data_IF_295165185187
#
_entry.id   IF_295165185187
#
_cell.length_a   1.000
_cell.length_b   1.000
_cell.length_c   1.000
_cell.angle_alpha   90.00
_cell.angle_beta   90.00
_cell.angle_gamma   90.00
#
_symmetry.space_group_name_H-M   'P 1'
#
loop_
_entity.id
_entity.type
_entity.pdbx_description
1 polymer ?
#
# COMPACT_ATOMS: atom_id res chain seq x y z
N UNK A 1 3.63 -33.74 -55.29
CA UNK A 1 4.38 -33.70 -54.29
C UNK A 1 3.53 -32.47 -52.73
N UNK A 2 2.24 -32.33 -52.73
CA UNK A 2 1.22 -31.95 -52.14
C UNK A 2 1.85 -31.88 -50.33
N UNK A 3 1.60 -30.67 -49.94
CA UNK A 3 1.87 -30.64 -48.56
C UNK A 3 0.61 -29.61 -48.33
N UNK A 4 -0.53 -30.05 -48.00
CA UNK A 4 -1.73 -28.91 -47.71
C UNK A 4 -1.44 -28.83 -45.89
N UNK A 5 -1.06 -27.49 -45.47
CA UNK A 5 -1.14 -27.52 -44.32
C UNK A 5 -2.67 -26.79 -43.59
N UNK A 6 -3.30 -27.33 -42.92
CA UNK A 6 -4.43 -26.65 -42.40
C UNK A 6 -4.05 -25.73 -41.12
N UNK A 7 -4.01 -24.45 -41.52
CA UNK A 7 -4.13 -23.52 -40.39
C UNK A 7 -5.79 -23.56 -39.47
N UNK A 8 -5.52 -24.37 -38.50
CA UNK A 8 -6.34 -24.01 -37.32
C UNK A 8 -6.56 -23.09 -36.27
N UNK A 9 -7.50 -22.49 -36.95
CA UNK A 9 -7.63 -20.99 -36.36
C UNK A 9 -8.73 -21.45 -35.11
N UNK A 10 -7.85 -21.45 -33.95
CA UNK A 10 -8.48 -21.20 -32.36
C UNK A 10 -9.36 -20.12 -32.12
N UNK A 11 -10.61 -19.93 -31.93
CA UNK A 11 -11.20 -18.43 -31.54
C UNK A 11 -11.95 -19.02 -30.35
N UNK A 12 -11.34 -18.14 -29.43
CA UNK A 12 -11.64 -18.28 -28.01
C UNK A 12 -13.26 -17.20 -28.16
N UNK A 13 -14.35 -18.59 -28.34
CA UNK A 13 -15.44 -17.82 -27.72
C UNK A 13 -15.86 -17.60 -26.35
N UNK A 14 -15.66 -16.52 -25.93
CA UNK A 14 -16.61 -16.63 -24.42
C UNK A 14 -17.92 -15.76 -24.82
N UNK A 15 -18.42 -17.10 -23.93
CA UNK A 15 -20.24 -16.27 -24.08
C UNK A 15 -20.30 -14.93 -22.71
N UNK A 16 -20.61 -13.75 -22.99
CA UNK A 16 -20.83 -12.95 -22.28
C UNK A 16 -21.78 -12.91 -21.51
N UNK A 17 -22.24 -13.69 -20.92
CA UNK A 17 -23.60 -14.02 -19.97
C UNK A 17 -23.15 -13.35 -18.59
N UNK A 18 -22.97 -12.00 -18.88
CA UNK A 18 -22.84 -10.98 -17.56
C UNK A 18 -24.30 -10.78 -17.17
N UNK A 19 -24.68 -11.74 -16.33
CA UNK A 19 -26.18 -11.08 -15.48
C UNK A 19 -25.82 -9.29 -14.73
N UNK A 20 -25.88 -8.51 -15.61
CA UNK A 20 -26.16 -7.13 -15.27
C UNK A 20 -26.90 -6.55 -13.74
N UNK A 21 -27.40 -7.81 -13.03
CA UNK A 21 -27.95 -7.86 -12.19
C UNK A 21 -27.23 -7.34 -10.63
N UNK A 22 -25.88 -7.18 -10.52
CA UNK A 22 -25.23 -7.30 -9.20
C UNK A 22 -24.68 -5.88 -9.34
N UNK A 23 -24.71 -4.71 -10.30
CA UNK A 23 -23.63 -3.61 -10.29
C UNK A 23 -24.83 -2.31 -9.50
N UNK A 24 -25.63 -2.68 -8.72
CA UNK A 24 -26.28 -1.64 -7.99
C UNK A 24 -26.24 -1.61 -6.62
N UNK A 25 -24.93 -2.04 -6.39
CA UNK A 25 -24.84 -1.54 -4.52
C UNK A 25 -23.87 -0.17 -5.04
N UNK A 26 -24.39 1.00 -4.22
CA UNK A 26 -24.07 2.50 -4.26
C UNK A 26 -22.52 2.64 -4.20
N UNK A 27 -22.12 3.34 -4.90
CA UNK A 27 -20.80 3.79 -5.41
C UNK A 27 -20.88 4.91 -4.91
N UNK A 28 -20.06 5.14 -3.38
CA UNK A 28 -19.60 6.40 -2.50
C UNK A 28 -18.93 6.70 -4.09
N UNK A 29 -19.17 7.71 -4.30
CA UNK A 29 -18.19 8.82 -5.26
C UNK A 29 -17.04 8.73 -4.43
N UNK A 30 -15.80 7.85 -4.88
CA UNK A 30 -14.19 7.59 -4.18
C UNK A 30 -13.16 8.59 -5.10
N UNK A 31 -12.93 9.63 -4.06
CA UNK A 31 -11.88 10.74 -4.57
C UNK A 31 -10.74 9.85 -5.07
N UNK A 32 -10.18 10.23 -6.43
CA UNK A 32 -9.44 9.67 -6.82
C UNK A 32 -8.11 10.38 -6.02
N UNK A 33 -7.08 9.52 -6.12
CA UNK A 33 -5.67 10.52 -5.50
C UNK A 33 -4.94 11.70 -6.59
N UNK A 34 -5.16 12.81 -6.25
CA UNK A 34 -4.39 13.56 -7.34
C UNK A 34 -3.32 14.08 -7.02
N UNK A 35 -2.91 14.55 -8.28
CA UNK A 35 -1.55 15.08 -8.63
C UNK A 35 -1.00 16.13 -7.37
N UNK A 36 -2.04 16.56 -6.76
CA UNK A 36 -1.78 17.88 -6.16
C UNK A 36 -1.50 17.28 -4.33
N UNK A 37 -2.46 16.20 -4.07
CA UNK A 37 -2.12 15.02 -3.06
C UNK A 37 -0.89 14.55 -2.39
N UNK A 38 -0.19 14.13 -3.65
CA UNK A 38 1.13 13.77 -3.88
C UNK A 38 1.90 14.75 -4.15
N UNK A 39 1.99 15.98 -3.99
CA UNK A 39 2.78 17.13 -4.08
C UNK A 39 2.88 17.61 -2.67
N UNK A 40 1.34 17.73 -2.05
CA UNK A 40 1.07 17.80 -1.14
C UNK A 40 1.97 16.87 0.07
N UNK A 41 1.67 15.80 -0.37
CA UNK A 41 2.70 15.04 0.55
C UNK A 41 4.44 14.83 0.52
N UNK A 42 4.80 15.13 -0.37
CA UNK A 42 6.31 15.44 -1.17
C UNK A 42 6.72 16.57 0.21
N UNK A 43 6.08 17.44 -0.10
CA UNK A 43 6.06 19.09 0.70
C UNK A 43 6.26 18.44 2.20
N UNK A 44 5.28 18.26 2.82
CA UNK A 44 5.46 17.22 4.02
C UNK A 44 6.43 16.12 4.52
N UNK A 45 6.76 15.41 3.59
CA UNK A 45 7.71 14.58 3.55
C UNK A 45 9.55 15.56 3.60
N UNK A 46 9.84 15.99 2.65
CA UNK A 46 10.27 17.07 2.69
C UNK A 46 11.14 17.87 3.76
N UNK A 47 9.47 18.28 4.43
CA UNK A 47 9.93 18.65 5.79
C UNK A 47 10.14 17.99 6.88
N UNK A 48 9.47 16.51 6.96
CA UNK A 48 9.80 16.06 7.97
C UNK A 48 10.93 15.41 7.98
N UNK A 49 11.63 15.10 6.32
CA UNK A 49 13.24 14.48 6.61
C UNK A 49 14.44 15.58 6.70
N UNK A 50 14.23 16.87 7.12
CA UNK A 50 15.28 17.91 7.52
C UNK A 50 15.24 18.17 8.84
N UNK A 51 16.52 16.91 9.40
CA UNK A 51 16.67 16.80 10.45
C UNK A 51 17.87 17.03 10.69
N UNK A 52 18.03 17.30 11.93
CA UNK A 52 19.87 17.61 12.71
C UNK A 52 20.35 16.46 13.31
N UNK A 53 21.21 15.84 13.44
CA UNK A 53 22.01 15.58 14.49
C UNK A 53 21.96 16.21 15.65
N UNK A 54 21.13 15.48 16.72
CA UNK A 54 21.05 16.35 18.39
C UNK A 54 21.21 15.15 19.71
N UNK A 55 22.01 15.30 20.79
CA UNK A 55 22.67 15.00 21.55
C UNK A 55 21.33 14.94 22.60
N UNK A 56 20.55 14.35 23.21
CA UNK A 56 19.57 14.53 23.92
C UNK A 56 19.93 15.29 25.51
N UNK A 57 19.62 16.45 25.63
CA UNK A 57 20.85 17.03 27.23
C UNK A 57 20.30 16.30 28.30
N UNK A 58 19.20 15.22 28.49
CA UNK A 58 18.22 14.02 29.78
C UNK A 58 19.47 12.91 29.88
N UNK A 59 19.71 12.76 28.66
CA UNK A 59 20.35 11.27 28.51
C UNK A 59 22.42 11.07 28.15
N UNK A 60 22.28 12.54 27.20
CA UNK A 60 23.85 12.64 27.14
C UNK A 60 24.07 11.79 25.72
N UNK A 61 23.30 11.51 24.90
CA UNK A 61 23.46 9.96 23.80
C UNK A 61 22.23 10.88 22.75
N UNK A 62 22.87 10.47 21.51
CA UNK A 62 21.76 10.84 20.66
C UNK A 62 20.49 9.72 20.48
N UNK A 63 19.85 9.69 20.47
CA UNK A 63 18.37 8.80 20.70
C UNK A 63 17.10 9.39 19.76
N UNK A 64 16.62 9.24 19.23
CA UNK A 64 15.51 9.46 18.65
C UNK A 64 14.31 10.26 19.31
N UNK A 65 13.98 11.54 19.19
CA UNK A 65 13.96 12.10 20.10
C UNK A 65 11.94 12.30 20.10
N UNK A 66 11.54 11.74 19.06
CA UNK A 66 10.26 11.58 18.67
C UNK A 66 9.78 10.17 19.35
N UNK A 67 10.27 8.95 19.81
CA UNK A 67 10.35 8.08 20.71
C UNK A 67 10.86 8.65 21.85
N UNK A 68 10.94 9.58 22.54
CA UNK A 68 11.11 9.95 23.83
C UNK A 68 9.44 10.29 25.02
N UNK A 69 9.39 9.69 25.80
CA UNK A 69 8.16 9.93 26.63
C UNK A 69 8.57 10.80 27.28
N UNK A 70 9.43 11.37 27.38
CA UNK A 70 9.43 12.62 27.97
C UNK A 70 9.49 13.77 27.42
N UNK A 71 8.59 14.92 27.81
CA UNK A 71 8.07 16.48 27.21
C UNK A 71 9.67 17.38 27.01
N UNK A 72 10.14 16.63 26.36
CA UNK A 72 11.75 17.66 26.26
C UNK A 72 11.45 18.98 25.45
N UNK A 73 11.91 19.97 25.72
CA UNK A 73 10.89 21.28 25.17
C UNK A 73 12.17 21.65 24.13
N UNK A 74 13.84 20.52 24.40
CA UNK A 74 14.46 21.04 23.34
C UNK A 74 13.68 20.19 22.22
N UNK A 75 13.21 19.53 22.11
CA UNK A 75 12.81 18.30 21.00
C UNK A 75 12.00 19.29 19.97
N UNK A 76 11.71 19.94 19.84
CA UNK A 76 10.76 20.99 18.86
C UNK A 76 9.97 20.54 18.20
N UNK A 77 9.28 19.63 18.82
CA UNK A 77 7.80 19.23 18.60
C UNK A 77 7.15 19.88 17.25
N UNK A 78 6.73 19.39 16.40
CA UNK A 78 5.85 19.95 15.33
C UNK A 78 4.78 18.55 14.45
N UNK A 79 3.68 19.05 13.90
CA UNK A 79 3.20 18.07 13.29
C UNK A 79 3.05 18.49 11.96
N UNK A 80 2.50 17.81 10.71
CA UNK A 80 2.16 18.13 9.25
C UNK A 80 0.59 17.00 9.35
N UNK A 81 -0.08 17.38 8.72
CA UNK A 81 -1.20 16.68 8.04
C UNK A 81 -1.43 16.90 6.64
N UNK A 82 -1.86 16.14 5.57
CA UNK A 82 -2.04 16.10 4.24
C UNK A 82 -3.16 15.66 4.21
N UNK A 83 -4.04 14.90 3.33
CA UNK A 83 -5.22 13.68 3.12
C UNK A 83 -4.45 12.82 2.84
N UNK A 84 -3.54 12.42 2.72
CA UNK A 84 -2.98 11.04 2.95
C UNK A 84 -1.94 10.66 3.71
N UNK A 85 -1.13 11.35 4.70
CA UNK A 85 -0.77 10.81 5.48
C UNK A 85 -0.86 12.44 6.35
N UNK A 86 -0.32 11.83 8.03
CA UNK A 86 -0.51 12.64 9.02
C UNK A 86 1.27 12.11 9.29
N UNK A 87 2.21 13.40 9.90
CA UNK A 87 3.48 13.37 10.26
C UNK A 87 3.61 14.09 11.28
N UNK A 88 4.96 14.31 12.22
CA UNK A 88 5.08 14.24 13.75
C UNK A 88 6.48 14.44 13.55
N UNK A 89 7.74 15.36 13.73
CA UNK A 89 8.75 15.85 13.77
C UNK A 89 9.60 16.25 14.71
N UNK A 90 10.73 15.67 15.43
CA UNK A 90 11.34 16.54 15.70
C UNK A 90 12.71 17.00 15.68
N UNK A 91 13.81 18.15 16.70
CA UNK A 91 15.10 18.04 15.95
C UNK A 91 15.78 16.71 15.50
N UNK A 92 15.85 15.40 15.55
CA UNK A 92 16.26 14.19 15.07
C UNK A 92 15.74 13.17 14.72
N UNK A 93 14.63 13.38 14.36
CA UNK A 93 13.43 12.15 14.34
C UNK A 93 12.38 13.11 14.14
N UNK A 94 11.82 12.20 12.73
CA UNK A 94 10.50 12.02 12.37
C UNK A 94 9.53 10.29 12.10
N UNK A 95 8.09 10.83 11.97
CA UNK A 95 7.23 9.90 11.83
C UNK A 95 6.32 10.11 10.86
N UNK A 96 5.87 9.25 10.14
CA UNK A 96 4.87 9.83 9.16
C UNK A 96 4.15 8.08 8.90
N UNK A 97 2.64 8.63 9.01
CA UNK A 97 1.59 7.07 9.22
C UNK A 97 1.13 7.82 7.50
N UNK A 98 0.87 7.09 7.12
CA UNK A 98 0.00 6.99 5.44
C UNK A 98 -0.68 6.14 5.31
N UNK A 99 -2.17 6.82 4.83
CA UNK A 99 -3.87 5.84 4.66
C UNK A 99 -3.59 6.01 3.56
N UNK A 100 -3.76 4.45 3.15
CA UNK A 100 -4.31 4.19 1.34
C UNK A 100 -5.85 4.15 1.23
N UNK A 101 -6.32 4.25 0.12
CA UNK A 101 -7.71 4.06 -0.23
C UNK A 101 -7.92 2.37 -0.21
N UNK A 102 -9.11 2.08 -0.22
CA UNK A 102 -9.28 0.95 -0.22
C UNK A 102 -11.46 0.83 -0.49
N UNK A 103 -11.13 0.09 -0.99
CA UNK A 103 -12.95 -0.27 -1.91
C UNK A 103 -13.56 -1.46 -1.13
N UNK A 104 -12.54 -2.22 -0.61
CA UNK A 104 -13.50 -3.42 0.07
C UNK A 104 -12.46 -4.41 0.93
N UNK A 105 -13.07 -5.50 1.67
CA UNK A 105 -12.24 -6.37 2.30
C UNK A 105 -11.26 -7.03 1.56
N UNK A 106 -10.97 -7.06 0.28
CA UNK A 106 -9.87 -8.22 -0.11
C UNK A 106 -8.68 -7.13 0.04
N UNK A 107 -9.32 -5.74 -0.58
CA UNK A 107 -7.51 -4.73 -0.80
C UNK A 107 -7.56 -4.65 0.68
N UNK A 108 -8.50 -3.69 2.01
CA UNK A 108 -8.16 -4.49 3.21
C UNK A 108 -6.75 -5.04 3.76
N UNK A 109 -7.30 -6.34 3.34
CA UNK A 109 -6.43 -7.37 3.72
C UNK A 109 -5.59 -7.51 2.66
N UNK A 110 -5.00 -7.04 1.36
CA UNK A 110 -3.76 -6.85 0.76
C UNK A 110 -2.62 -5.99 1.30
N UNK A 111 -3.81 -4.81 1.65
CA UNK A 111 -2.54 -3.50 2.02
C UNK A 111 -2.03 -3.81 3.34
N UNK A 112 -2.82 -4.68 4.51
CA UNK A 112 -2.61 -5.14 5.49
C UNK A 112 -1.32 -6.28 5.52
N UNK A 113 -1.22 -7.29 4.51
CA UNK A 113 0.15 -7.89 3.85
C UNK A 113 1.10 -7.58 2.91
N UNK A 114 1.07 -6.47 2.13
CA UNK A 114 1.76 -5.69 2.16
C UNK A 114 2.32 -4.74 3.09
N UNK A 115 1.86 -4.32 3.71
CA UNK A 115 2.94 -3.49 5.17
C UNK A 115 3.49 -4.84 5.46
N UNK A 116 2.64 -5.69 6.32
CA UNK A 116 3.91 -6.73 6.74
C UNK A 116 5.16 -6.91 6.26
N UNK A 117 5.05 -6.94 4.66
CA UNK A 117 6.14 -7.25 4.05
C UNK A 117 6.88 -6.02 3.80
N UNK A 118 6.59 -5.06 3.69
CA UNK A 118 7.62 -3.94 4.18
C UNK A 118 8.10 -3.69 5.00
N UNK A 119 7.75 -4.16 6.73
CA UNK A 119 8.47 -4.51 7.84
C UNK A 119 9.37 -5.16 7.84
N UNK A 120 9.30 -6.47 7.13
CA UNK A 120 10.05 -7.77 6.97
C UNK A 120 11.75 -7.47 5.89
N UNK A 121 11.06 -6.50 5.18
CA UNK A 121 12.14 -5.58 4.70
C UNK A 121 13.13 -4.65 5.49
N UNK A 122 12.96 -4.49 6.61
CA UNK A 122 13.45 -3.54 7.45
C UNK A 122 13.57 -2.01 7.28
N UNK A 123 12.75 -1.77 6.45
CA UNK A 123 12.11 -0.08 6.09
C UNK A 123 12.29 0.75 7.07
N UNK A 124 12.63 0.81 8.29
CA UNK A 124 11.98 1.47 9.43
C UNK A 124 10.46 1.61 9.26
N UNK A 125 9.69 0.25 9.39
CA UNK A 125 7.68 0.55 9.40
C UNK A 125 8.04 0.30 10.85
N UNK A 126 7.00 1.24 11.50
CA UNK A 126 6.36 1.55 13.11
C UNK A 126 5.00 1.54 13.04
N UNK A 127 4.50 1.06 14.31
CA UNK A 127 3.38 1.11 14.44
C UNK A 127 2.16 2.32 13.94
N UNK A 128 1.43 2.30 12.35
CA UNK A 128 1.12 3.71 12.54
C UNK A 128 0.04 4.22 13.72
N UNK A 129 -0.01 5.49 13.58
CA UNK A 129 -1.46 6.39 14.04
C UNK A 129 -2.90 5.66 13.82
N UNK A 130 -3.54 5.60 14.94
CA UNK A 130 -4.87 4.96 14.56
C UNK A 130 -5.69 5.54 13.46
N UNK A 131 -6.32 4.72 12.60
CA UNK A 131 -6.98 4.83 11.21
C UNK A 131 -5.88 5.27 9.91
N UNK A 132 -4.24 4.86 10.46
CA UNK A 132 -3.54 4.92 9.33
C UNK A 132 -2.96 3.19 9.03
N UNK A 133 -2.47 2.83 7.74
CA UNK A 133 -2.09 1.56 6.71
C UNK A 133 -0.86 1.50 7.45
N UNK A 134 0.09 2.36 7.77
CA UNK A 134 1.66 2.27 7.84
C UNK A 134 1.77 3.42 7.89
N UNK A 135 2.87 2.91 9.01
CA UNK A 135 4.02 4.16 9.65
C UNK A 135 5.11 3.93 9.54
N UNK A 136 5.88 4.79 9.09
CA UNK A 136 7.70 5.10 8.93
C UNK A 136 8.21 5.85 10.22
N UNK A 137 9.65 5.54 10.28
CA UNK A 137 10.36 6.39 11.52
C UNK A 137 11.32 6.92 10.14
N UNK A 138 11.89 7.73 11.07
CA UNK A 138 13.17 8.80 10.04
C UNK A 138 13.90 9.10 10.79
N UNK A 139 15.29 8.82 11.36
CA UNK A 139 16.69 9.77 11.84
C UNK A 139 17.03 10.40 11.61
N UNK A 140 18.03 11.44 12.12
CA UNK A 140 18.77 12.41 11.16
C UNK A 140 20.18 11.53 10.21
N UNK A 141 20.08 10.13 10.29
CA UNK A 141 20.84 9.55 9.86
C UNK A 141 20.52 9.19 8.41
N UNK A 142 19.15 9.65 8.02
CA UNK A 142 18.23 8.92 6.61
C UNK A 142 18.35 10.65 5.83
N UNK A 143 18.69 11.82 6.36
CA UNK A 143 18.79 13.33 5.54
C UNK A 143 19.56 12.87 4.44
N UNK A 144 20.88 12.06 4.06
CA UNK A 144 21.65 11.93 3.18
C UNK A 144 20.50 11.39 1.69
N UNK A 145 19.39 10.26 2.11
CA UNK A 145 18.37 9.84 1.36
C UNK A 145 17.15 10.50 1.33
N UNK A 146 17.10 11.98 0.91
CA UNK A 146 15.91 12.58 1.58
C UNK A 146 14.73 12.16 0.42
N UNK A 147 15.56 12.28 -1.32
CA UNK A 147 14.95 12.31 -2.14
C UNK A 147 14.67 10.84 -2.85
N UNK A 148 15.06 9.75 -2.41
CA UNK A 148 15.12 8.52 -2.53
C UNK A 148 13.80 7.83 -1.77
N UNK A 149 13.91 8.47 -0.23
CA UNK A 149 12.53 8.17 0.41
C UNK A 149 11.33 8.91 0.10
N UNK A 150 11.84 10.25 -0.27
CA UNK A 150 10.32 10.94 -1.02
C UNK A 150 9.95 10.34 -1.98
N UNK A 151 10.94 9.47 -3.18
CA UNK A 151 10.24 8.98 -4.53
C UNK A 151 9.94 7.57 -3.73
N UNK A 152 10.71 7.21 -2.79
CA UNK A 152 9.69 5.69 -2.77
C UNK A 152 8.42 5.74 -1.84
N UNK A 153 8.02 6.53 -1.20
CA UNK A 153 6.88 7.02 -0.06
C UNK A 153 5.84 7.39 -1.21
N UNK A 154 6.18 8.40 -2.16
CA UNK A 154 4.68 8.65 -3.20
C UNK A 154 4.91 7.78 -4.61
N UNK A 155 6.06 6.83 -4.41
CA UNK A 155 5.40 5.85 -6.02
C UNK A 155 4.84 4.60 -5.47
N UNK A 156 4.78 4.68 -3.85
CA UNK A 156 3.92 3.07 -3.18
C UNK A 156 2.92 3.63 -3.29
N UNK A 157 2.10 4.99 -3.33
CA UNK A 157 0.66 5.49 -3.66
C UNK A 157 0.87 4.65 -5.20
N UNK A 158 1.20 5.13 -6.25
CA UNK A 158 1.03 4.72 -7.74
C UNK A 158 1.32 3.09 -7.33
N UNK A 159 2.00 2.78 -6.75
CA UNK A 159 2.19 0.81 -7.23
C UNK A 159 0.89 0.04 -6.38
N UNK A 160 0.68 0.49 -5.32
CA UNK A 160 -0.48 0.18 -4.48
C UNK A 160 -2.11 0.45 -5.41
N UNK A 161 -2.29 1.53 -6.25
CA UNK A 161 -3.46 1.92 -7.17
C UNK A 161 -3.06 0.55 -8.26
N UNK A 162 -2.10 0.38 -8.94
CA UNK A 162 -1.71 -0.60 -9.93
C UNK A 162 -2.07 -1.83 -9.32
N UNK A 163 -1.63 -2.25 -8.24
CA UNK A 163 -1.22 -3.38 -7.37
C UNK A 163 -2.51 -3.87 -7.58
N UNK A 164 -3.38 -3.20 -6.90
CA UNK A 164 -5.04 -3.79 -6.20
C UNK A 164 -5.99 -4.61 -7.21
N UNK A 165 -6.10 -3.84 -8.67
CA UNK A 165 -6.73 -4.45 -9.78
C UNK A 165 -6.14 -5.54 -10.47
N UNK A 166 -4.58 -5.67 -10.45
CA UNK A 166 -3.97 -6.68 -10.73
C UNK A 166 -4.58 -8.03 -9.63
N UNK A 167 -3.83 -7.78 -8.28
CA UNK A 167 -4.57 -8.69 -7.31
C UNK A 167 -5.56 -9.25 -7.35
N UNK A 168 -6.35 -8.58 -7.50
CA UNK A 168 -8.22 -8.91 -7.29
C UNK A 168 -8.48 -9.63 -8.71
N UNK A 169 -7.57 -9.24 -9.96
CA UNK A 169 -8.31 -10.32 -11.09
C UNK A 169 -7.36 -11.42 -11.39
N UNK A 170 -5.99 -11.63 -10.75
CA UNK A 170 -5.68 -13.08 -10.39
C UNK A 170 -6.47 -13.83 -9.06
N UNK A 171 -6.74 -13.37 -8.36
CA UNK A 171 -7.61 -13.75 -6.94
C UNK A 171 -9.04 -14.04 -7.96
N UNK A 172 -9.52 -13.86 -8.64
CA UNK A 172 -10.90 -13.85 -9.24
C UNK A 172 -10.50 -15.23 -10.40
N UNK A 173 -9.36 -14.91 -11.11
CA UNK A 173 -9.39 -15.80 -11.53
C UNK A 173 -9.17 -17.46 -11.35
N UNK A 174 -8.18 -17.41 -9.83
CA UNK A 174 -7.96 -18.79 -9.37
C UNK A 174 -9.19 -18.61 -8.62
N UNK A 175 -9.92 -18.34 -8.44
CA UNK A 175 -11.55 -19.20 -7.56
C UNK A 175 -12.05 -19.50 -8.77
N UNK A 176 -12.31 -18.65 -9.84
CA UNK A 176 -13.67 -19.33 -10.91
C UNK A 176 -12.47 -20.73 -11.38
N UNK A 177 -11.19 -20.93 -11.85
CA UNK A 177 -10.43 -22.66 -11.43
C UNK A 177 -10.85 -23.62 -10.66
N UNK A 178 -10.99 -22.97 -9.40
CA UNK A 178 -11.26 -23.99 -8.35
C UNK A 178 -12.49 -24.48 -8.38
N UNK A 179 -13.62 -23.84 -8.95
CA UNK A 179 -15.37 -23.92 -8.48
C UNK A 179 -15.06 -24.68 -9.94
N UNK A 180 -14.83 -24.57 -11.20
CA UNK A 180 -14.68 -25.61 -12.14
C UNK A 180 -14.34 -26.85 -12.07
N UNK A 181 -13.02 -26.88 -11.00
CA UNK A 181 -12.12 -28.39 -10.53
C UNK A 181 -13.17 -28.92 -9.70
N UNK A 182 -13.83 -28.47 -9.17
CA UNK A 182 -14.42 -29.18 -8.04
C UNK A 182 -15.53 -29.75 -8.45
N UNK A 183 -16.52 -28.49 -9.21
CA UNK A 183 -17.53 -29.30 -10.21
C UNK A 183 -17.64 -30.16 -11.19
N UNK A 184 -16.34 -30.55 -11.86
CA UNK A 184 -16.05 -31.97 -12.45
C UNK A 184 -15.71 -32.79 -12.09
N UNK A 185 -15.12 -32.66 -10.49
CA UNK A 185 -15.06 -34.00 -9.31
C UNK A 185 -16.14 -34.35 -8.77
N UNK A 186 -17.45 -33.63 -8.71
CA UNK A 186 -18.80 -34.08 -8.37
C UNK A 186 -19.17 -34.07 -9.54
N UNK A 187 -19.13 -34.19 -10.63
CA UNK A 187 -20.16 -34.88 -11.63
C UNK A 187 -19.11 -36.20 -12.35
N UNK A 188 -18.15 -36.67 -11.73
CA UNK A 188 -17.36 -37.65 -12.07
C UNK A 188 -17.65 -38.88 -10.82
N UNK A 189 -18.19 -38.29 -9.56
CA UNK A 189 -18.52 -39.03 -8.26
C UNK A 189 -19.96 -39.40 -8.48
N UNK A 190 -20.78 -38.77 -9.63
CA UNK A 190 -22.30 -38.79 -9.92
C UNK A 190 -22.46 -39.87 -11.04
N UNK A 191 -21.56 -39.87 -11.91
CA UNK A 191 -21.67 -40.60 -13.09
C UNK A 191 -21.19 -42.23 -12.77
N UNK A 192 -20.99 -42.27 -11.72
CA UNK A 192 -20.24 -43.93 -10.90
C UNK A 192 -22.02 -44.45 -10.15
N UNK A 193 -22.77 -44.36 -10.02
CA UNK A 193 -24.02 -44.94 -9.76
C UNK A 193 -25.12 -45.06 -10.97
#
# INVERSE_FOLDING_TARGET
>A
MSFDEEKREFRFGVKDDLDSSFLHENFDEMEEITVLELEELADALRFLLDLEPHTCPGRGVDIPCILCEDRCSSANYQEVESKLGKGRKTINSSTISLKFEKHDEVEKYLIRKLVRELSRKKLNVIEPEEEYDVGFLFTHEDRWRVDEIISFIVGLFDKVKVMMPEAKSILNSWIRKKVEEIERREMLKKGKH
#
